data_IF_329924572810
#
_entry.id   IF_329924572810
#
_cell.length_a   1.000
_cell.length_b   1.000
_cell.length_c   1.000
_cell.angle_alpha   90.00
_cell.angle_beta   90.00
_cell.angle_gamma   90.00
#
_symmetry.space_group_name_H-M   'P 1'
#
loop_
_entity.id
_entity.type
_entity.pdbx_description
1 polymer ?
#
# COMPACT_ATOMS: atom_id res chain seq x y z
N UNK A 1 8.95 -16.26 -2.17
CA UNK A 1 8.15 -14.75 -2.03
C UNK A 1 6.98 -14.92 -2.86
N UNK A 2 5.56 -14.37 -2.34
CA UNK A 2 4.54 -14.70 -2.63
C UNK A 2 3.62 -12.96 -2.64
N UNK A 3 3.29 -12.72 -3.27
CA UNK A 3 2.44 -11.46 -3.56
C UNK A 3 0.82 -11.65 -3.80
N UNK A 4 -0.84 -11.35 -2.56
CA UNK A 4 -1.59 -11.59 -3.15
C UNK A 4 -2.35 -9.90 -2.49
N UNK A 5 -3.46 -10.34 -3.53
CA UNK A 5 -4.05 -9.04 -3.73
C UNK A 5 -5.32 -9.46 -3.01
N UNK A 6 -5.77 -8.71 -1.54
CA UNK A 6 -7.15 -8.35 -1.27
C UNK A 6 -8.09 -7.81 -1.76
N UNK A 7 -7.79 -6.53 -2.22
CA UNK A 7 -8.58 -5.98 -3.28
C UNK A 7 -8.34 -4.06 -2.64
N UNK A 8 -8.80 -3.36 -3.15
CA UNK A 8 -8.49 -2.25 -3.19
C UNK A 8 -7.20 -1.71 -3.04
N UNK A 9 -6.18 -1.25 -1.76
CA UNK A 9 -4.84 -1.54 -1.48
C UNK A 9 -4.49 -2.43 -0.41
N UNK A 10 -5.08 -3.24 -0.20
CA UNK A 10 -4.54 -4.66 0.66
C UNK A 10 -4.25 -5.49 -0.21
N UNK A 11 -2.79 -5.60 0.63
CA UNK A 11 -1.96 -6.87 0.00
C UNK A 11 -1.35 -7.75 1.02
N UNK A 12 -1.17 -8.84 0.87
CA UNK A 12 -0.41 -10.04 1.87
C UNK A 12 0.45 -10.16 1.30
N UNK A 13 1.84 -10.32 1.63
CA UNK A 13 3.28 -10.87 1.66
C UNK A 13 3.64 -11.55 2.13
N UNK A 14 3.62 -12.64 1.60
CA UNK A 14 4.32 -13.94 2.11
C UNK A 14 5.74 -14.18 1.65
N UNK A 15 6.57 -14.59 2.91
CA UNK A 15 8.45 -14.56 2.90
C UNK A 15 8.92 -15.27 4.24
N UNK A 16 9.17 -16.30 3.63
CA UNK A 16 9.72 -16.79 5.09
C UNK A 16 9.18 -18.07 5.84
N UNK A 17 7.77 -18.25 5.50
CA UNK A 17 7.16 -18.59 6.10
C UNK A 17 6.41 -17.37 7.01
N UNK A 18 6.49 -15.71 7.24
CA UNK A 18 5.77 -14.91 7.79
C UNK A 18 5.01 -14.46 6.83
N UNK A 19 3.79 -13.95 7.15
CA UNK A 19 2.77 -13.25 6.30
C UNK A 19 3.29 -11.18 6.63
N UNK A 20 3.67 -10.84 5.97
CA UNK A 20 2.82 -9.14 6.09
C UNK A 20 1.62 -8.84 5.29
N UNK A 21 1.06 -7.56 6.26
CA UNK A 21 -0.32 -7.22 5.66
C UNK A 21 -0.36 -5.45 5.23
N UNK A 22 -0.77 -5.20 4.06
CA UNK A 22 -0.68 -3.50 3.76
C UNK A 22 -1.97 -3.43 4.13
N UNK A 23 -2.51 -2.07 4.49
CA UNK A 23 -3.54 -1.43 4.64
C UNK A 23 -4.94 -2.26 4.33
N UNK A 24 -5.13 -3.05 5.27
CA UNK A 24 -5.66 -4.32 5.24
C UNK A 24 -7.69 -4.26 5.36
N UNK A 25 -7.93 -3.87 4.04
CA UNK A 25 -9.33 -3.51 3.59
C UNK A 25 -10.11 -4.36 3.51
N UNK A 26 -10.48 -5.32 4.25
CA UNK A 26 -10.84 -6.86 3.39
C UNK A 26 -12.41 -6.58 2.88
N UNK A 27 -12.67 -5.51 2.48
CA UNK A 27 -14.28 -5.90 2.31
C UNK A 27 -14.33 -6.64 0.81
N UNK A 28 -13.01 -6.91 -0.08
CA UNK A 28 -13.45 -7.91 -1.38
C UNK A 28 -13.21 -9.10 -0.76
N UNK A 29 -12.89 -9.69 0.48
CA UNK A 29 -12.26 -10.87 0.54
C UNK A 29 -12.69 -11.17 2.12
N UNK A 30 -14.60 -11.21 2.02
CA UNK A 30 -14.66 -11.31 3.50
C UNK A 30 -14.56 -12.74 4.19
N UNK A 31 -14.43 -13.61 3.57
CA UNK A 31 -13.92 -15.19 4.21
C UNK A 31 -12.26 -15.44 4.75
N UNK A 32 -11.38 -13.86 4.41
CA UNK A 32 -10.36 -14.11 4.51
C UNK A 32 -9.78 -13.93 5.94
N UNK A 33 -8.92 -15.19 6.37
CA UNK A 33 -8.71 -15.31 7.70
C UNK A 33 -7.02 -15.23 7.60
N UNK A 34 -6.79 -13.72 8.73
CA UNK A 34 -5.48 -13.40 8.84
C UNK A 34 -4.68 -14.50 9.82
N UNK A 35 -3.57 -15.62 9.17
CA UNK A 35 -3.12 -16.47 9.84
C UNK A 35 -1.23 -16.15 9.90
N UNK A 36 -0.63 -16.35 10.75
CA UNK A 36 0.74 -16.24 10.59
C UNK A 36 0.82 -14.71 10.65
N UNK A 37 0.38 -13.93 10.76
CA UNK A 37 0.73 -12.35 10.34
C UNK A 37 2.28 -11.97 11.48
N UNK A 38 3.29 -11.35 10.27
CA UNK A 38 4.22 -10.97 11.45
C UNK A 38 4.36 -9.51 11.64
N UNK A 39 3.41 -9.23 10.95
CA UNK A 39 3.45 -7.35 10.85
C UNK A 39 2.52 -6.81 10.13
N UNK A 40 1.90 -5.22 9.87
CA UNK A 40 0.57 -5.04 9.29
C UNK A 40 1.22 -3.62 9.03
N UNK A 41 1.23 -2.99 7.90
CA UNK A 41 1.19 -1.80 7.45
C UNK A 41 0.29 -1.29 7.75
N UNK A 42 0.36 0.07 7.33
CA UNK A 42 -1.19 0.76 7.59
C UNK A 42 -0.08 2.16 7.15
N UNK A 43 -0.43 2.70 5.49
CA UNK A 43 -0.10 3.81 5.07
C UNK A 43 -0.83 5.35 5.32
N UNK A 44 -2.06 5.12 5.88
CA UNK A 44 -2.60 6.51 6.81
C UNK A 44 -3.67 5.75 6.64
N UNK A 45 -4.45 6.91 7.53
CA UNK A 45 -5.46 6.82 8.92
C UNK A 45 -6.92 6.78 7.61
N UNK A 46 -6.95 6.31 6.60
CA UNK A 46 -8.57 6.41 6.42
C UNK A 46 -8.99 4.73 6.34
N UNK A 47 -10.38 4.85 6.76
CA UNK A 47 -10.94 3.87 7.08
C UNK A 47 -10.92 2.34 5.88
N UNK A 48 -10.67 3.02 4.60
CA UNK A 48 -10.32 2.17 3.82
C UNK A 48 -9.04 1.63 2.98
N UNK A 49 -8.08 2.01 4.53
CA UNK A 49 -6.73 1.58 4.68
C UNK A 49 -6.36 0.98 5.92
N UNK A 50 -7.02 1.74 7.11
CA UNK A 50 -6.78 1.13 8.23
C UNK A 50 -7.66 -0.20 8.71
N UNK A 51 -8.63 -0.07 7.93
CA UNK A 51 -9.34 -1.25 7.70
C UNK A 51 -9.47 -2.08 9.39
N UNK A 52 -9.50 -3.97 8.91
CA UNK A 52 -9.15 -4.71 10.13
C UNK A 52 -8.32 -4.56 10.99
N UNK A 53 -7.07 -3.68 10.54
CA UNK A 53 -5.65 -4.07 11.10
C UNK A 53 -6.12 -3.52 12.38
N UNK A 54 -6.76 -3.02 13.28
CA UNK A 54 -6.51 -2.89 14.88
C UNK A 54 -7.06 -4.56 15.73
N UNK A 55 -8.49 -4.92 14.65
CA UNK A 55 -8.28 -6.36 15.56
C UNK A 55 -7.45 -8.14 14.76
N UNK A 56 -7.23 -7.68 13.64
CA UNK A 56 -6.13 -8.18 13.16
C UNK A 56 -4.97 -8.47 14.72
N UNK A 57 -4.39 -6.97 14.90
CA UNK A 57 -3.55 -6.84 16.05
C UNK A 57 -3.69 -7.60 16.88
N UNK A 58 -4.72 -7.19 17.62
CA UNK A 58 -5.93 -7.49 18.45
C UNK A 58 -5.40 -9.38 18.62
N UNK A 59 -6.04 -10.13 17.70
CA UNK A 59 -6.04 -10.85 17.54
C UNK A 59 -5.02 -11.93 17.39
N UNK A 60 -4.50 -11.57 16.37
CA UNK A 60 -2.65 -11.88 16.44
C UNK A 60 -1.57 -11.76 17.03
N UNK A 61 -1.63 -10.42 17.79
CA UNK A 61 -0.75 -10.05 18.31
C UNK A 61 0.92 -9.32 17.37
N UNK A 62 0.17 -9.61 16.07
CA UNK A 62 1.21 -8.77 15.53
C UNK A 62 1.00 -7.38 15.92
N UNK A 63 2.30 -6.66 15.59
CA UNK A 63 1.90 -5.36 15.47
C UNK A 63 1.46 -4.16 13.93
N UNK A 64 1.05 -3.32 14.41
CA UNK A 64 0.96 -2.24 13.68
C UNK A 64 2.06 -1.19 13.44
N UNK A 65 2.70 -1.43 11.98
CA UNK A 65 3.66 -0.13 11.79
C UNK A 65 2.86 0.84 11.11
N UNK A 66 3.17 2.13 11.43
CA UNK A 66 2.67 2.93 11.34
C UNK A 66 3.38 4.49 11.71
N UNK A 67 3.19 5.78 11.14
CA UNK A 67 3.57 6.61 11.92
C UNK A 67 2.79 7.23 12.93
N UNK A 68 3.80 8.08 13.77
CA UNK A 68 3.80 8.15 15.47
C UNK A 68 2.04 8.24 15.42
N UNK A 69 1.49 9.44 14.88
CA UNK A 69 0.21 9.88 15.50
C UNK A 69 -0.74 8.56 15.03
N UNK A 70 -0.98 7.79 14.02
CA UNK A 70 -1.68 6.32 13.72
C UNK A 70 -1.22 5.60 14.35
N UNK A 71 0.27 5.18 14.80
CA UNK A 71 0.37 3.93 15.85
C UNK A 71 -0.38 4.33 16.96
N UNK A 72 -0.21 5.45 17.80
CA UNK A 72 -0.72 6.03 18.94
C UNK A 72 -2.30 5.96 19.07
N UNK A 73 -2.61 6.28 17.86
CA UNK A 73 -4.45 5.67 17.70
C UNK A 73 -4.77 4.71 17.83
N UNK A 74 -4.11 3.82 17.32
CA UNK A 74 -4.02 2.09 17.29
C UNK A 74 -4.03 1.90 18.54
N UNK A 75 -2.66 1.61 19.24
CA UNK A 75 -2.54 1.55 20.87
C UNK A 75 -3.68 1.96 21.92
N UNK A 76 -4.15 3.28 21.63
CA UNK A 76 -4.99 3.45 22.44
C UNK A 76 -6.38 2.76 22.20
N UNK A 77 -6.52 2.41 21.26
CA UNK A 77 -7.93 1.15 20.93
C UNK A 77 -7.47 -0.47 21.57
N UNK A 78 -6.40 -0.62 22.04
CA UNK A 78 -5.40 -1.74 22.21
C UNK A 78 -4.51 -2.80 21.33
N UNK A 79 -4.85 -2.33 20.29
CA UNK A 79 -3.43 -3.00 19.06
C UNK A 79 -1.96 -2.65 19.95
N UNK A 80 -0.94 -3.77 19.21
CA UNK A 80 -0.02 -3.74 19.12
C UNK A 80 0.59 -2.69 18.52
N UNK A 81 1.48 -1.68 18.23
CA UNK A 81 1.84 -0.82 17.72
C UNK A 81 3.32 -0.92 17.48
N UNK A 82 4.55 -0.47 16.61
CA UNK A 82 5.66 -0.01 16.19
C UNK A 82 5.34 1.22 15.46
N UNK A 83 5.58 2.72 15.83
CA UNK A 83 5.64 4.05 15.44
C UNK A 83 7.14 4.12 14.20
N UNK A 84 6.68 4.77 13.78
CA UNK A 84 8.09 4.81 12.55
C UNK A 84 7.52 6.52 12.40
N UNK A 85 9.24 6.77 11.30
CA UNK A 85 8.92 8.60 10.56
C UNK A 85 9.06 7.74 9.43
N UNK A 86 8.84 9.07 8.86
CA UNK A 86 9.34 8.68 6.91
C UNK A 86 11.24 8.72 7.23
N UNK A 87 11.42 7.76 6.68
CA UNK A 87 13.22 7.14 6.80
C UNK A 87 13.21 5.85 6.19
N UNK A 88 14.43 5.36 6.51
CA UNK A 88 14.94 4.25 6.25
C UNK A 88 14.89 3.24 7.63
N UNK A 89 14.41 1.94 7.68
CA UNK A 89 14.18 1.09 8.59
C UNK A 89 14.63 -0.18 8.67
N UNK A 90 15.89 -0.55 8.06
CA UNK A 90 16.09 -1.90 7.62
C UNK A 90 15.82 -2.35 6.60
N UNK A 91 15.08 -3.43 6.84
CA UNK A 91 14.15 -4.56 5.22
C UNK A 91 13.14 -3.65 4.97
N UNK A 92 12.78 -2.63 5.62
CA UNK A 92 11.75 -1.82 4.76
C UNK A 92 12.06 0.29 5.03
N UNK A 93 11.80 1.03 4.30
CA UNK A 93 11.24 2.37 4.64
C UNK A 93 10.08 3.25 4.01
N UNK A 94 9.90 4.15 5.22
CA UNK A 94 8.50 5.17 4.52
C UNK A 94 8.63 6.00 4.26
N UNK A 95 8.49 5.94 3.02
CA UNK A 95 8.92 7.53 2.18
C UNK A 95 7.57 8.54 1.81
N UNK A 96 7.87 9.49 1.33
CA UNK A 96 6.45 10.54 1.96
C UNK A 96 5.70 9.64 0.79
N UNK A 97 3.86 10.36 0.69
CA UNK A 97 2.60 10.18 0.30
C UNK A 97 1.71 11.52 0.17
N UNK A 98 1.78 11.69 -0.98
CA UNK A 98 0.80 13.50 -1.28
C UNK A 98 -0.70 12.94 -0.91
N UNK A 99 -1.28 12.83 -0.36
CA UNK A 99 -2.83 12.69 0.56
C UNK A 99 -3.40 13.51 1.77
N UNK A 100 -3.97 13.18 2.20
CA UNK A 100 -5.16 13.46 3.55
C UNK A 100 -5.11 12.23 4.48
N UNK A 101 -5.24 12.40 5.90
CA UNK A 101 -4.41 11.30 6.65
C UNK A 101 -5.83 11.72 8.34
N UNK A 102 -6.64 11.19 8.28
CA UNK A 102 -7.70 11.18 9.54
C UNK A 102 -8.96 9.64 9.43
N UNK A 103 -8.73 9.10 10.60
CA UNK A 103 -9.08 8.11 11.34
C UNK A 103 -10.69 8.69 10.74
N UNK A 104 -11.82 7.53 10.93
CA UNK A 104 -13.07 7.50 10.74
C UNK A 104 -13.77 8.20 11.76
N UNK A 105 -13.00 8.67 12.98
CA UNK A 105 -13.37 9.20 14.06
C UNK A 105 -12.64 10.63 13.63
N UNK A 106 -12.52 10.83 12.94
CA UNK A 106 -11.65 12.60 12.47
C UNK A 106 -10.56 13.16 13.03
N UNK A 107 -10.37 11.71 13.82
CA UNK A 107 -8.82 11.92 14.51
C UNK A 107 -7.33 12.31 13.09
N UNK A 108 -6.42 13.54 13.20
CA UNK A 108 -5.22 13.27 12.19
C UNK A 108 -4.52 12.28 12.90
N UNK A 109 -4.43 11.60 11.40
CA UNK A 109 -3.94 10.46 11.66
C UNK A 109 -2.12 10.62 11.41
N UNK A 110 -1.92 11.96 11.35
CA UNK A 110 -0.56 11.91 10.92
C UNK A 110 -0.07 11.89 9.05
N UNK A 111 1.30 11.93 9.07
CA UNK A 111 1.44 12.14 7.24
C UNK A 111 0.75 10.66 6.78
N UNK A 112 0.68 10.79 5.62
CA UNK A 112 0.26 9.70 4.45
C UNK A 112 1.76 9.13 4.20
N UNK A 113 2.21 7.58 4.20
CA UNK A 113 3.26 7.35 3.47
C UNK A 113 3.10 6.55 2.43
N UNK A 114 3.78 6.10 1.62
CA UNK A 114 4.47 4.60 1.22
C UNK A 114 5.21 3.95 1.80
N UNK A 115 5.40 2.39 1.29
CA UNK A 115 6.37 1.99 1.79
C UNK A 115 7.07 1.19 0.84
N UNK A 116 8.65 0.91 1.25
CA UNK A 116 9.36 0.54 0.45
C UNK A 116 9.92 -1.01 1.27
N UNK A 117 9.98 -1.98 0.77
CA UNK A 117 9.88 -3.75 1.16
C UNK A 117 10.95 -3.86 0.22
N UNK A 118 12.73 -4.29 1.08
CA UNK A 118 13.41 -5.31 0.45
C UNK A 118 13.17 -6.39 0.92
N UNK A 119 12.92 -7.24 0.06
CA UNK A 119 12.10 -8.77 0.17
C UNK A 119 13.32 -10.03 -0.57
N UNK A 120 14.22 -10.65 -0.46
CA UNK A 120 14.34 -11.64 -1.39
C UNK A 120 15.27 -11.62 -2.50
N UNK A 121 15.84 -10.18 -2.10
CA UNK A 121 16.63 -9.36 -3.03
C UNK A 121 15.65 -8.66 -4.08
N UNK A 122 14.52 -8.74 -3.93
CA UNK A 122 13.41 -7.51 -4.63
C UNK A 122 13.13 -6.38 -4.15
N UNK A 123 13.22 -5.23 -4.57
CA UNK A 123 12.39 -4.46 -4.08
C UNK A 123 10.91 -3.86 -4.58
N UNK A 124 10.13 -3.84 -3.74
CA UNK A 124 8.59 -3.30 -3.57
C UNK A 124 8.07 -2.17 -2.87
N UNK A 125 7.65 -1.25 -4.25
CA UNK A 125 7.19 -0.56 -3.29
C UNK A 125 5.69 -0.12 -3.64
N UNK A 126 4.68 -0.07 -2.46
CA UNK A 126 3.75 0.64 -2.18
C UNK A 126 3.22 2.05 -2.02
N UNK A 127 3.03 2.63 -3.33
CA UNK A 127 2.78 3.78 -2.71
C UNK A 127 1.64 4.82 -1.72
N UNK A 128 0.88 3.60 -1.65
CA UNK A 128 -0.41 4.03 -0.13
C UNK A 128 -1.34 4.87 -1.54
N UNK A 129 -2.16 5.91 -0.94
CA UNK A 129 -2.51 6.59 -1.48
C UNK A 129 -2.14 8.22 -1.40
N UNK A 130 -1.86 8.38 -3.08
CA UNK A 130 -1.49 9.68 -3.43
C UNK A 130 -1.22 10.12 -4.44
N UNK A 131 -1.25 11.58 -4.89
CA UNK A 131 -0.99 12.03 -5.88
C UNK A 131 0.08 11.72 -6.83
N UNK A 132 -0.18 12.02 -7.67
CA UNK A 132 1.59 12.06 -8.64
C UNK A 132 2.13 13.47 -7.81
N UNK A 133 3.83 12.99 -7.81
CA UNK A 133 4.53 14.11 -7.04
C UNK A 133 6.21 13.86 -7.65
N UNK A 134 7.10 14.56 -7.04
CA UNK A 134 8.15 14.83 -7.93
C UNK A 134 8.95 13.94 -6.95
N UNK A 135 8.35 13.42 -5.81
CA UNK A 135 9.47 12.50 -4.92
C UNK A 135 9.25 10.97 -5.21
N UNK A 136 8.54 10.81 -6.22
CA UNK A 136 8.61 9.33 -6.98
C UNK A 136 10.04 9.68 -7.77
N UNK A 137 10.48 10.08 -8.13
CA UNK A 137 11.93 10.43 -9.05
C UNK A 137 12.47 10.08 -8.14
N UNK A 138 12.56 10.75 -6.96
CA UNK A 138 13.73 10.24 -5.79
C UNK A 138 14.06 9.02 -5.38
N UNK A 139 12.53 8.43 -4.92
CA UNK A 139 12.25 7.43 -4.87
C UNK A 139 12.50 5.97 -6.21
N UNK A 140 12.46 6.48 -6.89
CA UNK A 140 12.99 5.58 -8.28
C UNK A 140 14.93 5.60 -8.45
N UNK A 141 15.22 6.73 -8.24
CA UNK A 141 16.88 6.87 -8.20
C UNK A 141 17.72 6.26 -7.10
N UNK A 142 17.28 5.79 -5.61
CA UNK A 142 17.52 5.79 -4.60
C UNK A 142 17.41 4.22 -4.27
N UNK A 143 15.80 3.76 -4.51
CA UNK A 143 15.48 2.45 -4.27
C UNK A 143 15.18 1.57 -4.98
N UNK A 144 15.31 1.91 -6.65
CA UNK A 144 15.19 1.59 -7.72
C UNK A 144 14.36 -0.04 -7.66
N UNK A 145 13.15 0.40 -7.45
CA UNK A 145 12.12 -1.18 -7.34
C UNK A 145 12.15 -1.63 -8.19
N UNK A 146 11.37 -3.01 -7.92
CA UNK A 146 11.61 -3.97 -9.19
C UNK A 146 9.63 -4.00 -9.53
N UNK A 147 9.16 -3.89 -8.24
CA UNK A 147 7.47 -4.00 -8.29
C UNK A 147 7.24 -2.47 -7.66
N UNK A 148 6.41 -1.59 -8.21
CA UNK A 148 5.82 -0.92 -7.90
C UNK A 148 3.77 -0.77 -8.03
N UNK A 149 3.45 -0.71 -6.64
CA UNK A 149 2.08 -1.04 -6.68
C UNK A 149 1.36 0.40 -6.42
N UNK A 150 0.63 1.17 -7.51
CA UNK A 150 0.22 2.12 -7.78
C UNK A 150 -1.48 2.60 -7.96
N UNK A 151 -1.69 3.24 -6.98
CA UNK A 151 -3.36 3.71 -7.16
C UNK A 151 -3.60 4.13 -8.45
N UNK A 152 -5.43 3.85 -9.37
CA UNK A 152 -5.11 4.37 -10.44
C UNK A 152 -6.72 4.64 -10.33
N UNK A 153 -7.30 5.02 -9.54
CA UNK A 153 -9.15 4.83 -9.38
C UNK A 153 -9.16 6.32 -9.84
N UNK A 154 -8.02 7.96 -9.65
CA UNK A 154 -8.66 8.94 -9.88
C UNK A 154 -9.31 9.71 -8.93
N UNK A 155 -9.58 10.61 -8.61
CA UNK A 155 -10.50 11.69 -7.91
C UNK A 155 -9.80 11.61 -6.84
N UNK A 156 -9.66 10.68 -5.97
CA UNK A 156 -8.69 10.75 -4.82
C UNK A 156 -7.23 10.38 -4.76
N UNK A 157 -6.65 9.79 -5.84
CA UNK A 157 -5.53 9.79 -6.34
C UNK A 157 -4.97 9.44 -7.22
N UNK A 158 -3.95 9.24 -8.09
CA UNK A 158 -3.63 9.71 -9.36
C UNK A 158 -4.72 8.46 -10.16
N UNK A 159 -4.95 8.98 -11.07
CA UNK A 159 -5.35 8.43 -12.12
C UNK A 159 -4.56 7.65 -13.17
N UNK A 160 -4.58 6.88 -14.34
CA UNK A 160 -4.28 6.02 -15.11
C UNK A 160 -3.30 6.49 -16.04
N UNK A 161 -3.49 8.27 -16.21
CA UNK A 161 -1.98 8.77 -16.96
C UNK A 161 -0.96 9.18 -16.12
N UNK A 162 -1.18 10.12 -14.44
CA UNK A 162 -0.61 10.03 -13.75
C UNK A 162 0.44 8.71 -13.15
N UNK A 163 -0.60 7.90 -12.65
CA UNK A 163 0.29 6.08 -12.50
C UNK A 163 1.00 5.46 -13.91
N UNK A 164 1.12 5.99 -14.76
CA UNK A 164 1.98 6.00 -15.63
C UNK A 164 3.07 6.23 -16.14
N UNK A 165 2.82 8.00 -15.71
CA UNK A 165 4.01 8.78 -15.73
C UNK A 165 4.76 8.45 -14.07
N UNK A 166 4.38 8.31 -13.24
CA UNK A 166 4.61 7.51 -12.02
C UNK A 166 5.51 6.26 -12.45
N UNK A 167 5.21 5.34 -12.87
CA UNK A 167 5.70 4.29 -13.44
C UNK A 167 7.03 4.24 -14.11
N UNK A 168 7.01 5.44 -15.06
CA UNK A 168 8.09 5.96 -15.62
C UNK A 168 9.27 6.56 -15.40
N UNK A 169 8.81 7.45 -13.55
CA UNK A 169 9.66 7.76 -13.27
C UNK A 169 10.46 6.79 -12.23
N UNK A 170 9.77 6.28 -11.46
CA UNK A 170 10.19 4.91 -10.46
C UNK A 170 11.15 4.30 -10.89
N UNK A 171 10.51 3.96 -12.18
CA UNK A 171 11.80 2.92 -13.30
C UNK A 171 11.59 1.60 -13.01
N UNK A 172 10.48 1.11 -11.96
CA UNK A 172 10.11 -0.22 -11.84
C UNK A 172 9.75 -1.12 -13.02
N UNK A 173 10.08 -2.60 -12.99
CA UNK A 173 9.90 -3.05 -13.96
C UNK A 173 8.43 -3.41 -14.55
N UNK A 174 7.52 -4.14 -13.01
CA UNK A 174 6.52 -4.96 -13.00
C UNK A 174 5.84 -3.74 -12.15
N UNK A 175 4.56 -3.23 -12.44
CA UNK A 175 3.43 -2.26 -12.05
C UNK A 175 2.22 -2.98 -11.84
N UNK A 176 1.48 -2.81 -10.46
CA UNK A 176 0.66 -4.03 -10.23
C UNK A 176 -0.42 -2.41 -9.88
N UNK A 177 -1.62 -2.10 -10.34
CA UNK A 177 -2.74 -1.19 -10.18
C UNK A 177 -3.49 -1.65 -8.99
N UNK A 178 -3.34 -0.88 -7.97
CA UNK A 178 -4.52 -0.89 -7.30
C UNK A 178 -5.38 1.00 -6.49
N UNK A 179 -6.43 0.62 -5.66
CA UNK A 179 -7.18 1.43 -5.69
C UNK A 179 -7.94 1.77 -6.54
N UNK A 180 -8.80 0.94 -7.11
CA UNK A 180 -9.67 1.05 -7.90
C UNK A 180 -10.49 0.00 -8.38
N UNK A 181 -11.99 0.22 -8.95
CA UNK A 181 -13.05 -0.30 -9.02
C UNK A 181 -13.85 -1.03 -7.41
N UNK A 182 -13.29 -0.88 -6.41
CA UNK A 182 -13.77 -0.75 -5.33
C UNK A 182 -15.41 -0.18 -4.77
N UNK A 183 -15.52 1.10 -5.46
CA UNK A 183 -16.27 1.88 -5.65
C UNK A 183 -16.44 2.69 -7.06
N UNK A 184 -17.69 3.32 -6.97
CA UNK A 184 -17.89 3.70 -8.31
C UNK A 184 -17.57 4.74 -8.53
N UNK A 185 -16.78 5.80 -7.38
CA UNK A 185 -16.10 6.82 -8.06
C UNK A 185 -14.41 6.75 -8.21
N UNK A 186 -14.05 5.71 -8.52
CA UNK A 186 -13.00 5.33 -8.22
C UNK A 186 -13.26 4.03 -9.45
N UNK A 187 -14.24 4.00 -10.29
CA UNK A 187 -14.15 2.88 -11.62
C UNK A 187 -13.44 3.82 -12.84
N UNK A 188 -12.72 2.21 -13.54
CA UNK A 188 -11.18 2.89 -14.48
C UNK A 188 -11.85 1.67 -15.15
N UNK A 189 -10.95 1.64 -16.70
CA UNK A 189 -11.18 0.83 -17.47
C UNK A 189 -9.62 0.16 -17.51
N UNK A 190 -9.35 -1.07 -16.71
CA UNK A 190 -8.37 -1.40 -16.37
C UNK A 190 -7.32 -1.69 -17.75
N UNK A 191 -7.97 -2.22 -18.57
CA UNK A 191 -7.19 -2.46 -20.44
C UNK A 191 -6.86 -1.39 -20.67
N UNK A 192 -7.14 -0.07 -20.41
CA UNK A 192 -6.65 1.06 -20.56
C UNK A 192 -5.15 1.56 -20.11
N UNK A 193 -5.27 0.85 -18.77
CA UNK A 193 -4.32 0.66 -17.68
C UNK A 193 -3.04 -0.03 -18.27
N UNK A 194 -3.01 -0.93 -18.19
CA UNK A 194 -2.90 -2.17 -19.46
C UNK A 194 -1.72 -1.83 -20.62
N UNK A 195 -2.81 -1.16 -21.34
CA UNK A 195 -2.25 -0.63 -22.89
C UNK A 195 -1.08 0.42 -22.55
N UNK A 196 -1.51 1.36 -21.73
CA UNK A 196 -0.53 2.50 -21.50
C UNK A 196 0.90 1.96 -20.88
N UNK A 197 0.78 1.19 -19.65
CA UNK A 197 1.65 0.83 -18.82
C UNK A 197 2.87 -0.25 -20.23
N UNK A 198 2.31 -1.03 -21.11
CA UNK A 198 3.36 -1.66 -21.92
C UNK A 198 3.74 -0.53 -22.68
N UNK A 199 2.70 0.51 -23.45
CA UNK A 199 3.41 1.69 -23.65
C UNK A 199 4.88 2.19 -23.87
N UNK A 200 5.02 2.05 -22.72
CA UNK A 200 6.34 2.54 -21.70
C UNK A 200 7.19 1.69 -21.52
N UNK A 201 7.20 0.53 -21.42
CA UNK A 201 7.81 -0.54 -22.31
C UNK A 201 8.21 -1.40 -20.61
N UNK A 202 7.04 -1.05 -19.55
CA UNK A 202 6.92 -1.41 -18.32
C UNK A 202 5.97 -2.96 -18.07
N UNK A 203 5.60 -4.49 -17.77
CA UNK A 203 5.06 -5.30 -17.04
C UNK A 203 3.95 -5.08 -16.60
N UNK A 204 2.80 -4.81 -16.65
CA UNK A 204 1.54 -4.46 -16.19
C UNK A 204 1.15 -5.74 -14.87
N UNK A 205 0.87 -6.35 -13.56
CA UNK A 205 0.34 -7.22 -13.33
C UNK A 205 -1.19 -7.21 -12.77
N UNK A 206 -1.78 -7.48 -13.25
CA UNK A 206 -3.66 -7.20 -12.70
C UNK A 206 -3.74 -8.97 -12.51
N UNK A 207 -3.38 -8.36 -10.79
CA UNK A 207 -3.49 -9.54 -9.83
C UNK A 207 -4.99 -9.43 -9.93
N UNK A 208 -5.54 -10.95 -9.54
CA UNK A 208 -7.19 -11.22 -9.40
C UNK A 208 -7.25 -11.58 -7.48
N UNK A 209 -8.09 -10.74 -7.84
CA UNK A 209 -8.40 -10.81 -5.66
C UNK A 209 -8.77 -12.35 -5.48
N UNK A 210 -7.94 -12.29 -4.20
CA UNK A 210 -7.98 -13.74 -3.67
C UNK A 210 -7.39 -13.62 -1.90
N UNK A 211 -8.65 -14.57 -1.36
CA UNK A 211 -8.76 -14.60 -0.11
C UNK A 211 -7.46 -15.59 0.54
#
# INVERSE_FOLDING_TARGET
MEIKYLGHSAFEIETGGKKILIDPFLVCVPDYKPENIYDIFVTHAHGDHLGSAIEISQNSGAPITAVYELANYCAKKGAKTNDIGLGSWGEYSAVPAFHSSSTPDGIYGGCPCGFIFEIEGKTIYHAGDTSLNSEMKMIGEIYQPDVAMLPIGGKYTMDIEHAVKAAGWLGASEIIPMHYNTFDAISVDISDFERQIREIGKMPLIMQIKA
#
